data_IF_259226043448
#
_entry.id   IF_259226043448
#
_cell.length_a   1.000
_cell.length_b   1.000
_cell.length_c   1.000
_cell.angle_alpha   90.00
_cell.angle_beta   90.00
_cell.angle_gamma   90.00
#
_symmetry.space_group_name_H-M   'P 1'
#
loop_
_entity.id
_entity.type
_entity.pdbx_description
1 polymer ?
#
# COMPACT_ATOMS: atom_id res chain seq x y z
N UNK A 1 6.69 4.75 1.70
CA UNK A 1 7.10 5.05 3.18
C UNK A 1 7.30 3.70 4.02
N UNK A 2 6.67 2.99 4.48
CA UNK A 2 7.18 2.08 5.42
C UNK A 2 8.35 0.94 5.01
N UNK A 3 7.94 0.65 3.65
CA UNK A 3 9.26 -0.31 3.31
C UNK A 3 10.19 0.64 3.44
N UNK A 4 10.30 1.75 3.08
CA UNK A 4 12.21 2.40 3.78
C UNK A 4 12.42 2.58 5.36
N UNK A 5 11.13 2.29 5.75
CA UNK A 5 11.53 2.20 7.33
C UNK A 5 11.50 1.19 7.89
N UNK A 6 11.86 -0.47 6.67
CA UNK A 6 12.04 -1.49 7.13
C UNK A 6 11.15 -2.26 7.38
N UNK A 7 9.42 -1.89 7.57
CA UNK A 7 8.49 -2.73 7.31
C UNK A 7 8.15 -3.53 6.15
N UNK A 8 7.65 -4.58 6.35
CA UNK A 8 7.15 -5.90 5.32
C UNK A 8 6.00 -5.66 5.00
N UNK A 9 5.29 -4.70 4.18
CA UNK A 9 4.32 -4.43 3.50
C UNK A 9 3.16 -5.16 2.73
N UNK A 10 2.42 -6.15 3.17
CA UNK A 10 0.75 -6.35 2.30
C UNK A 10 0.05 -5.61 1.98
N UNK A 11 0.15 -5.78 0.49
CA UNK A 11 -1.23 -4.46 -0.02
C UNK A 11 -2.77 -5.49 0.34
N UNK A 12 -3.29 -5.85 1.37
CA UNK A 12 -4.76 -6.25 1.60
C UNK A 12 -5.53 -5.89 0.86
N UNK A 13 -5.94 -4.60 0.77
CA UNK A 13 -6.62 -4.04 -0.75
C UNK A 13 -7.20 -4.70 -2.10
N UNK A 14 -5.61 -4.56 -2.67
CA UNK A 14 -5.27 -5.76 -3.97
C UNK A 14 -5.64 -6.77 -3.90
N UNK A 15 -5.67 -7.90 -2.23
CA UNK A 15 -5.38 -9.53 -2.68
C UNK A 15 -7.11 -9.67 -2.47
N UNK A 16 -7.42 -8.59 -1.64
CA UNK A 16 -9.05 -9.16 -1.29
C UNK A 16 -9.99 -8.30 -1.47
N UNK A 17 -10.05 -7.69 -2.07
CA UNK A 17 -10.89 -6.87 -2.79
C UNK A 17 -11.88 -6.03 -2.05
N UNK A 18 -13.26 -6.16 -2.28
CA UNK A 18 -14.56 -5.83 -0.94
C UNK A 18 -14.52 -6.37 -0.06
N UNK A 19 -13.65 -7.42 0.19
CA UNK A 19 -13.70 -7.79 1.54
C UNK A 19 -12.90 -7.74 2.40
N UNK A 20 -11.68 -6.68 2.30
CA UNK A 20 -10.48 -6.32 2.72
C UNK A 20 -11.21 -5.37 4.15
N UNK A 21 -12.29 -5.04 4.66
CA UNK A 21 -13.13 -4.73 5.43
C UNK A 21 -12.17 -3.26 5.73
N UNK A 22 -11.85 -2.43 4.82
CA UNK A 22 -11.38 -1.13 5.03
C UNK A 22 -10.14 -1.08 5.32
N UNK A 23 -9.12 -2.27 5.40
CA UNK A 23 -7.57 -2.60 5.44
C UNK A 23 -7.03 -2.29 4.04
N UNK A 24 -6.48 -1.13 3.47
CA UNK A 24 -5.74 -1.83 2.29
C UNK A 24 -3.92 -1.88 2.53
N UNK A 25 -3.55 -1.79 3.73
CA UNK A 25 -2.13 -1.92 4.05
C UNK A 25 -2.20 -3.04 5.17
N UNK A 26 -1.60 -3.53 5.54
CA UNK A 26 -0.88 -4.67 6.66
C UNK A 26 0.57 -4.30 6.66
N UNK A 27 1.51 -3.85 7.27
CA UNK A 27 2.86 -3.66 7.46
C UNK A 27 3.17 -3.79 9.11
N UNK A 28 4.25 -4.85 9.05
CA UNK A 28 5.04 -5.14 10.26
C UNK A 28 6.34 -5.65 10.24
N UNK A 29 6.81 -5.37 11.53
CA UNK A 29 8.28 -5.13 11.64
C UNK A 29 8.32 -5.60 13.74
N UNK A 30 9.06 -6.39 13.37
CA UNK A 30 9.76 -6.85 15.23
C UNK A 30 8.62 -7.08 15.94
N UNK A 31 7.55 -7.77 15.65
CA UNK A 31 6.51 -8.35 15.56
C UNK A 31 4.75 -7.17 15.60
N UNK A 32 5.76 -6.14 15.38
CA UNK A 32 4.55 -5.07 15.66
C UNK A 32 4.10 -5.61 14.41
N UNK A 33 2.24 -4.67 14.30
CA UNK A 33 1.60 -4.94 13.43
C UNK A 33 1.11 -3.43 13.06
N UNK A 34 0.94 -2.79 11.59
CA UNK A 34 0.11 -2.03 11.33
C UNK A 34 -0.84 -2.14 10.39
N UNK A 35 -2.42 -1.49 10.95
CA UNK A 35 -3.52 -1.87 10.26
C UNK A 35 -3.77 -0.10 9.34
N UNK A 36 -3.33 -0.24 8.26
CA UNK A 36 -3.33 0.85 7.44
C UNK A 36 -4.66 1.27 6.56
N UNK A 37 -5.73 2.14 6.80
CA UNK A 37 -6.69 2.32 5.88
C UNK A 37 -6.19 3.73 4.92
N UNK A 38 -6.00 3.92 3.87
CA UNK A 38 -5.67 4.97 2.88
C UNK A 38 -6.77 5.40 1.97
N UNK A 39 -6.93 6.91 2.17
CA UNK A 39 -8.52 7.68 1.65
C UNK A 39 -8.28 9.09 0.36
N UNK A 40 -7.39 8.38 -0.82
CA UNK A 40 -7.46 9.66 -1.26
C UNK A 40 -8.90 9.77 -2.42
N UNK A 41 -9.35 11.27 -1.71
CA UNK A 41 -9.88 12.15 -1.47
C UNK A 41 -10.28 13.50 -1.99
N UNK A 42 -10.67 13.89 -3.00
CA UNK A 42 -10.87 15.31 -3.15
C UNK A 42 -10.93 16.14 -2.14
N UNK A 43 -9.86 17.47 -1.82
CA UNK A 43 -9.35 18.21 -1.01
C UNK A 43 -11.00 18.42 -0.22
N UNK A 44 -11.96 18.87 -1.21
CA UNK A 44 -13.18 19.34 -0.52
C UNK A 44 -13.58 18.40 0.40
N UNK A 45 -13.71 17.12 -0.07
CA UNK A 45 -14.80 15.52 0.97
C UNK A 45 -13.89 15.98 2.40
N UNK A 46 -14.90 15.74 3.44
CA UNK A 46 -14.31 15.10 4.71
C UNK A 46 -14.60 14.20 5.33
N UNK A 47 -13.69 13.30 5.77
CA UNK A 47 -13.60 12.40 6.50
C UNK A 47 -14.66 12.30 7.70
N UNK A 48 -15.11 11.41 7.43
CA UNK A 48 -16.62 11.23 8.52
C UNK A 48 -16.40 10.29 9.98
N UNK A 49 -16.97 10.03 10.72
CA UNK A 49 -16.42 9.42 11.90
C UNK A 49 -16.69 7.72 11.77
N UNK A 50 -17.47 7.09 10.81
CA UNK A 50 -17.70 5.85 10.18
C UNK A 50 -16.33 5.33 9.68
N UNK A 51 -15.65 5.77 8.91
CA UNK A 51 -14.16 5.21 8.67
C UNK A 51 -13.35 5.37 9.23
N UNK A 52 -13.16 5.90 10.57
CA UNK A 52 -12.75 5.87 11.95
C UNK A 52 -12.99 4.67 12.39
N UNK A 53 -13.89 4.38 13.04
CA UNK A 53 -14.84 3.04 13.30
C UNK A 53 -14.80 1.73 12.59
N UNK A 54 -14.59 2.03 11.49
CA UNK A 54 -14.24 0.84 10.52
C UNK A 54 -13.21 0.31 10.34
N UNK A 55 -11.65 1.35 10.55
CA UNK A 55 -10.44 0.97 11.02
C UNK A 55 -10.25 -0.10 11.97
N UNK A 56 -10.92 1.17 13.02
CA UNK A 56 -10.84 0.00 14.53
C UNK A 56 -10.90 -0.94 14.62
N UNK A 57 -12.44 -1.20 13.75
CA UNK A 57 -13.22 -2.50 14.13
C UNK A 57 -12.46 -3.59 13.60
N UNK A 58 -11.81 -3.03 12.30
CA UNK A 58 -11.14 -3.85 11.43
C UNK A 58 -9.45 -4.43 12.15
N UNK A 59 -8.98 -3.41 12.46
CA UNK A 59 -7.82 -3.56 13.58
C UNK A 59 -8.26 -4.73 14.69
N UNK A 60 -9.03 -4.43 15.23
CA UNK A 60 -9.71 -5.88 16.56
C UNK A 60 -9.77 -6.78 15.92
N UNK A 61 -10.10 -7.15 15.01
CA UNK A 61 -10.20 -8.06 14.48
C UNK A 61 -8.59 -8.65 14.21
N UNK A 62 -8.11 -7.88 13.69
CA UNK A 62 -6.63 -8.45 13.44
C UNK A 62 -6.04 -8.92 14.49
N UNK A 63 -6.25 -8.18 15.94
CA UNK A 63 -5.35 -8.03 16.68
C UNK A 63 -5.93 -9.61 17.29
N UNK A 64 -7.38 -9.82 17.41
CA UNK A 64 -7.55 -11.15 17.62
C UNK A 64 -7.25 -12.47 16.80
N UNK A 65 -7.30 -12.08 15.68
CA UNK A 65 -7.27 -13.35 14.62
C UNK A 65 -5.61 -13.84 15.09
N UNK A 66 -4.87 -12.63 14.96
CA UNK A 66 -3.02 -13.12 14.93
C UNK A 66 -2.45 -12.94 16.39
N UNK A 67 -3.53 -12.18 17.72
CA UNK A 67 -3.03 -12.48 19.06
C UNK A 67 -1.71 -11.68 18.92
N UNK A 68 -1.72 -10.56 18.11
CA UNK A 68 -0.52 -9.82 18.39
C UNK A 68 -1.19 -8.15 18.66
N UNK A 69 -0.60 -7.00 18.97
CA UNK A 69 -1.18 -5.85 19.20
C UNK A 69 -0.83 -5.01 18.00
N UNK A 70 -1.72 -4.54 17.59
CA UNK A 70 -1.96 -3.92 15.81
C UNK A 70 -2.60 -2.61 16.57
N UNK A 71 -2.11 -1.74 15.66
CA UNK A 71 -1.89 -0.11 15.53
C UNK A 71 -2.42 0.22 14.41
N UNK A 72 -3.60 0.85 15.14
CA UNK A 72 -4.71 1.72 13.56
C UNK A 72 -3.79 2.60 12.61
N UNK A 73 -3.95 3.05 11.23
CA UNK A 73 -3.44 4.30 11.14
C UNK A 73 -4.22 4.45 9.78
N UNK A 74 -4.67 5.86 9.87
CA UNK A 74 -5.44 6.35 8.88
C UNK A 74 -5.05 7.16 7.93
N UNK A 75 -4.84 6.99 6.84
CA UNK A 75 -4.11 8.02 6.01
C UNK A 75 -4.87 8.49 4.81
N UNK A 76 -5.19 9.99 4.56
CA UNK A 76 -5.97 10.57 3.70
C UNK A 76 -5.23 12.04 3.28
N UNK A 77 -5.97 11.86 1.71
CA UNK A 77 -5.37 13.48 0.81
C UNK A 77 -5.99 14.83 1.45
N UNK A 78 -7.43 14.78 2.37
CA UNK A 78 -8.45 15.19 3.13
C UNK A 78 -7.91 16.06 4.69
N UNK A 79 -9.53 16.38 4.98
CA UNK A 79 -9.06 16.36 6.75
C UNK A 79 -10.53 15.62 6.90
N UNK A 80 -10.19 15.37 8.50
CA UNK A 80 -11.30 14.58 8.86
C UNK A 80 -12.10 15.96 9.64
N UNK A 81 -13.72 15.25 9.57
CA UNK A 81 -14.56 16.00 10.92
C UNK A 81 -13.75 16.04 12.09
N UNK A 82 -14.54 17.05 12.51
CA UNK A 82 -13.46 17.34 14.63
C UNK A 82 -14.21 16.36 15.23
N UNK A 83 -15.75 15.38 14.63
CA UNK A 83 -15.86 14.36 15.62
C UNK A 83 -15.15 13.29 15.19
N UNK A 84 -14.43 13.25 13.88
CA UNK A 84 -13.65 11.95 13.55
C UNK A 84 -12.52 12.25 14.33
N UNK A 85 -12.06 13.38 14.28
CA UNK A 85 -10.62 13.56 14.81
C UNK A 85 -10.85 13.26 16.40
N UNK A 86 -11.57 13.64 17.44
CA UNK A 86 -11.76 13.35 18.64
C UNK A 86 -12.23 11.87 18.68
N UNK A 87 -12.63 11.51 17.69
CA UNK A 87 -12.83 9.79 17.71
C UNK A 87 -11.61 9.03 17.52
N UNK A 88 -10.62 9.45 16.68
CA UNK A 88 -9.25 8.66 16.91
C UNK A 88 -8.01 8.96 17.58
N UNK A 89 -8.47 10.30 18.40
CA UNK A 89 -7.56 10.68 19.68
C UNK A 89 -8.03 9.49 20.30
N UNK A 90 -9.06 9.60 20.72
CA UNK A 90 -9.88 8.51 22.03
C UNK A 90 -9.58 7.53 21.63
N UNK A 91 -9.37 6.59 20.47
CA UNK A 91 -9.13 5.15 20.03
C UNK A 91 -7.54 5.04 20.05
N UNK A 92 -6.85 6.19 19.99
CA UNK A 92 -5.57 5.65 19.34
C UNK A 92 -4.99 5.41 18.44
N UNK A 93 -6.02 6.01 17.19
CA UNK A 93 -5.46 5.55 15.66
C UNK A 93 -4.52 6.81 15.40
N UNK A 94 -3.29 6.52 14.91
CA UNK A 94 -2.20 7.27 14.43
C UNK A 94 -3.42 7.99 12.93
N UNK A 95 -3.20 8.95 12.26
CA UNK A 95 -4.07 10.33 11.74
C UNK A 95 -2.60 10.80 11.16
N UNK A 96 -2.95 10.61 9.61
CA UNK A 96 -2.25 11.28 8.68
C UNK A 96 -3.23 12.36 7.37
N UNK A 97 -3.24 13.53 8.14
CA UNK A 97 -4.48 14.41 7.18
C UNK A 97 -3.77 14.99 6.69
N UNK A 98 -4.43 15.58 5.20
CA UNK A 98 -3.53 16.15 4.08
C UNK A 98 -2.26 16.21 3.52
N UNK A 99 -2.30 14.67 3.42
CA UNK A 99 -1.32 13.32 2.81
C UNK A 99 -0.58 14.05 1.56
N UNK A 100 0.53 14.41 1.24
CA UNK A 100 0.87 14.99 -0.03
C UNK A 100 1.23 13.52 -0.74
N UNK A 101 0.86 13.27 -1.40
CA UNK A 101 1.22 11.94 -2.98
C UNK A 101 2.70 12.67 -3.52
N UNK A 102 4.01 12.28 -2.96
CA UNK A 102 4.79 12.33 -3.50
C UNK A 102 4.81 11.01 -4.80
N UNK A 103 5.36 11.50 -5.72
CA UNK A 103 5.27 10.63 -6.78
C UNK A 103 6.47 9.37 -6.40
N UNK A 104 5.83 8.71 -6.32
CA UNK A 104 6.47 7.27 -5.69
C UNK A 104 6.68 6.21 -7.13
N UNK A 105 8.11 6.47 -7.70
CA UNK A 105 8.39 5.18 -8.82
C UNK A 105 7.93 3.86 -8.43
N UNK A 106 7.03 3.68 -9.12
CA UNK A 106 5.88 2.48 -9.12
C UNK A 106 6.34 1.19 -10.37
N UNK A 107 7.14 1.09 -10.61
CA UNK A 107 8.05 -0.47 -11.63
C UNK A 107 8.93 -0.80 -10.84
N UNK A 108 8.85 -2.23 -10.43
CA UNK A 108 9.63 -3.11 -10.02
C UNK A 108 10.30 -3.56 -10.30
N UNK A 109 11.89 -3.41 -10.39
CA UNK A 109 12.95 -3.99 -11.30
C UNK A 109 13.43 -5.07 -10.49
N UNK A 110 13.29 -6.13 -10.57
CA UNK A 110 13.94 -7.30 -9.99
C UNK A 110 14.75 -8.14 -10.90
N UNK A 111 15.90 -8.99 -10.09
CA UNK A 111 16.29 -9.79 -11.27
C UNK A 111 16.03 -11.21 -10.33
N UNK A 112 15.86 -12.13 -11.43
CA UNK A 112 15.15 -13.40 -11.19
C UNK A 112 16.54 -13.94 -10.79
N UNK A 113 16.41 -15.39 -9.91
CA UNK A 113 17.32 -16.37 -9.69
C UNK A 113 17.80 -16.71 -10.38
N UNK A 114 17.75 -16.53 -12.10
CA UNK A 114 18.41 -17.43 -13.41
C UNK A 114 19.56 -15.91 -13.51
N UNK A 115 19.27 -14.64 -12.78
CA UNK A 115 20.24 -13.35 -13.88
C UNK A 115 19.19 -12.76 -14.59
N UNK A 116 18.02 -13.11 -14.96
CA UNK A 116 17.07 -11.84 -15.78
C UNK A 116 16.70 -11.07 -15.20
N UNK A 117 16.45 -9.87 -15.63
CA UNK A 117 16.36 -8.58 -15.55
C UNK A 117 14.84 -8.53 -15.84
N UNK A 118 13.53 -8.08 -14.85
CA UNK A 118 12.52 -8.42 -15.34
C UNK A 118 11.90 -7.22 -14.63
N UNK A 119 11.11 -6.33 -14.96
CA UNK A 119 10.07 -5.50 -14.71
C UNK A 119 8.53 -5.61 -14.67
N UNK A 120 7.87 -5.52 -13.55
CA UNK A 120 6.66 -5.31 -12.82
C UNK A 120 6.07 -3.98 -12.89
N UNK A 121 4.82 -4.08 -13.19
CA UNK A 121 3.79 -2.90 -12.83
C UNK A 121 2.87 -3.26 -11.77
N UNK A 122 1.96 -2.10 -11.41
CA UNK A 122 1.32 -2.68 -10.08
C UNK A 122 -0.05 -3.54 -10.49
N UNK A 123 -0.10 -3.62 -11.69
CA UNK A 123 -1.40 -4.53 -12.00
C UNK A 123 -0.90 -5.62 -12.27
N UNK A 124 1.02 -6.44 -12.42
CA UNK A 124 1.06 -7.15 -12.63
C UNK A 124 0.73 -8.46 -11.81
N UNK A 125 0.45 -9.58 -11.79
CA UNK A 125 0.25 -10.75 -11.12
C UNK A 125 0.95 -11.20 -9.95
N UNK A 126 2.34 -10.76 -10.37
CA UNK A 126 3.34 -10.71 -9.30
C UNK A 126 3.73 -9.80 -8.73
N UNK A 127 3.34 -8.59 -9.08
CA UNK A 127 4.07 -7.54 -8.19
C UNK A 127 3.64 -7.07 -6.84
N UNK A 128 3.00 -7.30 -6.41
CA UNK A 128 2.26 -7.84 -5.24
C UNK A 128 3.65 -8.63 -3.76
N UNK A 129 4.11 -9.65 -4.97
CA UNK A 129 4.58 -10.81 -4.47
C UNK A 129 5.99 -10.50 -4.56
N UNK A 130 6.37 -9.50 -5.62
CA UNK A 130 7.99 -9.16 -5.91
C UNK A 130 8.34 -8.59 -5.18
N UNK A 131 9.67 -8.79 -4.30
CA UNK A 131 9.99 -7.57 -3.00
C UNK A 131 11.76 -6.97 -4.00
N UNK A 132 11.96 -6.02 -3.85
CA UNK A 132 12.95 -5.38 -4.10
C UNK A 132 13.94 -4.84 -2.84
N UNK A 133 14.90 -5.58 -2.93
CA UNK A 133 15.84 -5.60 -2.18
C UNK A 133 17.36 -4.82 -2.44
N UNK A 134 16.95 -3.90 -3.41
CA UNK A 134 18.27 -2.53 -3.57
C UNK A 134 19.45 -3.44 -3.81
N UNK A 135 19.92 -4.83 -3.27
CA UNK A 135 21.45 -5.77 -3.22
C UNK A 135 21.72 -6.30 -4.47
N UNK A 136 21.55 -6.56 -5.42
CA UNK A 136 22.00 -6.80 -7.13
C UNK A 136 21.94 -6.04 -8.29
N UNK A 137 21.72 -4.60 -7.46
CA UNK A 137 20.89 -4.11 -8.61
C UNK A 137 19.08 -4.12 -9.04
N UNK A 138 18.82 -4.31 -8.14
CA UNK A 138 16.90 -4.63 -8.18
C UNK A 138 16.83 -3.02 -7.88
N UNK A 139 15.51 -2.63 -7.97
CA UNK A 139 15.27 -1.12 -8.04
C UNK A 139 14.30 -0.82 -8.40
N UNK A 140 13.33 0.62 -7.89
CA UNK A 140 12.43 0.95 -8.26
C UNK A 140 12.59 1.88 -9.22
N UNK A 141 11.85 2.11 -10.57
CA UNK A 141 12.02 3.37 -11.32
C UNK A 141 10.94 3.46 -11.31
N UNK A 142 10.89 4.93 -12.18
CA UNK A 142 9.53 5.84 -12.22
C UNK A 142 8.46 5.42 -13.62
N UNK A 143 9.61 4.71 -14.50
CA UNK A 143 8.46 4.86 -16.12
C UNK A 143 9.24 3.50 -16.77
N UNK A 144 8.38 2.70 -17.46
CA UNK A 144 8.67 1.82 -18.37
C UNK A 144 9.87 1.81 -19.25
N UNK A 145 9.83 3.32 -19.39
CA UNK A 145 11.27 3.36 -19.99
C UNK A 145 12.31 3.52 -19.58
N UNK A 146 12.49 3.83 -18.55
CA UNK A 146 13.41 3.94 -17.42
C UNK A 146 13.84 2.34 -17.62
N UNK A 147 13.00 1.42 -16.70
CA UNK A 147 13.07 0.19 -16.95
C UNK A 147 14.05 -0.72 -18.14
N UNK A 148 13.01 -0.67 -19.61
CA UNK A 148 13.86 -0.77 -20.68
C UNK A 148 15.28 -0.53 -21.00
N UNK A 149 15.26 0.97 -20.75
CA UNK A 149 16.80 1.33 -20.54
C UNK A 149 18.15 0.81 -20.14
N UNK A 150 17.46 0.57 -18.74
CA UNK A 150 18.31 -0.70 -17.59
C UNK A 150 18.76 -1.83 -18.23
N UNK A 151 17.64 -2.22 -19.43
CA UNK A 151 17.68 -3.65 -19.45
C UNK A 151 17.02 -4.51 -18.85
N UNK A 152 15.75 -4.43 -18.18
CA UNK A 152 14.51 -4.84 -17.91
C UNK A 152 13.95 -5.15 -19.14
N UNK A 153 13.23 -6.50 -19.00
CA UNK A 153 11.67 -6.61 -20.15
C UNK A 153 10.79 -6.70 -19.05
N UNK A 154 9.91 -6.69 -19.34
CA UNK A 154 8.12 -6.51 -18.48
C UNK A 154 8.27 -8.26 -18.17
N UNK A 155 7.55 -8.83 -17.65
CA UNK A 155 7.07 -9.83 -16.65
C UNK A 155 6.09 -11.18 -18.02
N UNK A 156 6.35 -11.76 -18.28
CA UNK A 156 5.52 -12.58 -19.46
C UNK A 156 4.20 -13.13 -18.64
N UNK A 157 3.78 -12.71 -17.85
CA UNK A 157 2.14 -13.20 -17.39
C UNK A 157 1.73 -11.81 -16.74
N UNK A 158 1.18 -11.62 -17.84
CA UNK A 158 0.19 -10.17 -17.68
C UNK A 158 -1.07 -10.92 -18.29
N UNK A 159 -2.11 -10.90 -17.11
CA UNK A 159 -3.76 -11.45 -17.62
C UNK A 159 -4.23 -9.42 -17.75
N UNK A 160 -4.52 -9.06 -18.50
CA UNK A 160 -5.14 -7.49 -18.98
C UNK A 160 -4.54 -7.45 -19.93
N UNK A 161 -6.17 -7.09 -21.03
CA UNK A 161 -6.03 -6.33 -22.36
C UNK A 161 -5.70 -4.66 -22.23
N UNK A 162 -4.55 -4.51 -23.15
CA UNK A 162 -4.37 -3.06 -23.27
C UNK A 162 -4.89 -1.70 -23.82
N UNK A 163 -5.82 -2.54 -24.32
CA UNK A 163 -7.23 -1.92 -24.70
C UNK A 163 -8.15 -1.38 -23.79
N UNK A 164 -8.02 -1.06 -22.73
CA UNK A 164 -8.63 -0.44 -21.38
C UNK A 164 -7.51 0.92 -20.49
N UNK A 165 -6.73 1.28 -20.90
CA UNK A 165 -5.58 2.15 -19.82
C UNK A 165 -5.79 3.47 -21.10
N UNK A 166 -6.92 3.86 -21.11
CA UNK A 166 -6.79 5.14 -21.62
C UNK A 166 -6.11 6.06 -19.93
N UNK A 167 -4.94 6.84 -19.58
CA UNK A 167 -4.97 7.57 -18.96
C UNK A 167 -4.88 8.77 -19.63
#
# INVERSE_FOLDING_TARGET
MYENCGYRVRYHGALMGKQDMGRDLVATKDGSILVIQCKRWAKEKTIHVKHIFQLYGSTIQMAVSTNKNCTPVFVTTTCLSEQARKCAEYLHIDVMENYEYKEYPLVKCNISSSGEKIYHLPFDQQYDRVRISGANGEKYVASVEEAEMLGFRHAYRWRGDLSLIHI
#
